data_IF_708539580823
#
_entry.id   IF_708539580823
#
_cell.length_a   1.000
_cell.length_b   1.000
_cell.length_c   1.000
_cell.angle_alpha   90.00
_cell.angle_beta   90.00
_cell.angle_gamma   90.00
#
_symmetry.space_group_name_H-M   'P 1'
#
loop_
_entity.id
_entity.type
_entity.pdbx_description
1 polymer ?
#
# COMPACT_ATOMS: atom_id res chain seq x y z
N UNK A 1 -1.12 -37.75 -14.89
CA UNK A 1 -1.31 -38.37 -13.65
C UNK A 1 -2.66 -37.63 -13.04
N UNK A 2 -3.94 -37.94 -12.58
CA UNK A 2 -4.83 -37.48 -12.28
C UNK A 2 -4.70 -36.52 -11.06
N UNK A 3 -5.44 -35.66 -10.82
CA UNK A 3 -5.92 -34.65 -9.82
C UNK A 3 -7.56 -34.00 -10.05
N UNK A 4 -7.92 -34.80 -10.49
CA UNK A 4 -9.62 -34.13 -10.04
C UNK A 4 -10.05 -34.11 -8.81
N UNK A 5 -9.97 -32.45 -9.00
CA UNK A 5 -11.08 -31.89 -8.02
C UNK A 5 -12.31 -32.46 -7.58
N UNK A 6 -12.34 -32.88 -6.55
CA UNK A 6 -14.29 -33.22 -6.45
C UNK A 6 -15.14 -32.51 -6.90
N UNK A 7 -16.51 -33.17 -7.65
CA UNK A 7 -17.35 -32.41 -7.91
C UNK A 7 -18.01 -31.87 -6.91
N UNK A 8 -17.78 -30.57 -6.27
CA UNK A 8 -18.18 -29.76 -5.23
C UNK A 8 -17.65 -29.27 -4.34
N UNK A 9 -16.08 -29.02 -5.11
CA UNK A 9 -15.49 -28.20 -4.82
C UNK A 9 -15.16 -26.86 -5.53
N UNK A 10 -16.29 -25.75 -5.24
CA UNK A 10 -16.04 -24.33 -5.68
C UNK A 10 -14.44 -23.99 -5.29
N UNK A 11 -13.50 -23.90 -5.83
CA UNK A 11 -12.16 -23.13 -5.46
C UNK A 11 -12.43 -21.56 -5.55
N UNK A 12 -12.67 -21.22 -4.16
CA UNK A 12 -13.17 -19.86 -4.08
C UNK A 12 -12.18 -18.78 -4.09
N UNK A 13 -11.71 -18.67 -6.27
CA UNK A 13 -10.96 -17.54 -6.01
C UNK A 13 -11.60 -16.13 -5.89
N UNK A 14 -12.51 -15.78 -5.95
CA UNK A 14 -13.00 -14.50 -5.53
C UNK A 14 -13.11 -14.12 -4.33
N UNK A 15 -13.02 -15.08 -3.25
CA UNK A 15 -12.54 -14.35 -1.40
C UNK A 15 -11.29 -14.09 -1.65
N UNK A 16 -10.46 -14.32 -1.92
CA UNK A 16 -8.93 -13.94 -1.95
C UNK A 16 -9.35 -12.91 -2.95
N UNK A 17 -9.60 -12.30 -4.18
CA UNK A 17 -9.47 -11.25 -4.73
C UNK A 17 -10.40 -10.14 -3.94
N UNK A 18 -11.22 -10.48 -2.90
CA UNK A 18 -11.88 -10.16 -2.07
C UNK A 18 -11.76 -9.51 -0.75
N UNK A 19 -11.02 -10.31 -0.53
CA UNK A 19 -9.96 -10.38 0.85
C UNK A 19 -8.67 -9.35 0.37
N UNK A 20 -8.35 -9.28 -0.97
CA UNK A 20 -7.56 -8.32 -1.30
C UNK A 20 -7.18 -7.06 -1.25
N UNK A 21 -8.92 -6.85 -2.04
CA UNK A 21 -9.58 -5.45 -2.23
C UNK A 21 -10.01 -4.63 -0.61
N UNK A 22 -9.92 -5.25 0.32
CA UNK A 22 -10.42 -4.75 1.70
C UNK A 22 -9.41 -4.35 2.00
N UNK A 23 -8.02 -5.45 2.08
CA UNK A 23 -6.64 -4.93 2.57
C UNK A 23 -6.05 -3.84 2.08
N UNK A 24 -6.13 -3.72 0.82
CA UNK A 24 -6.01 -2.60 0.16
C UNK A 24 -6.98 -1.55 0.67
N UNK A 25 -8.00 -1.66 0.53
CA UNK A 25 -8.95 -0.03 1.21
C UNK A 25 -8.40 0.07 2.57
N UNK A 26 -7.91 -0.42 3.46
CA UNK A 26 -7.67 -0.78 4.90
C UNK A 26 -6.24 0.13 4.86
N UNK A 27 -5.44 -0.78 3.75
CA UNK A 27 -4.06 0.08 3.70
C UNK A 27 -3.78 1.80 3.31
N UNK A 28 -4.83 1.91 2.04
CA UNK A 28 -5.08 3.64 1.55
C UNK A 28 -5.59 3.81 2.69
N UNK A 29 -6.68 3.61 3.69
CA UNK A 29 -7.04 4.47 4.66
C UNK A 29 -6.05 4.81 5.88
N UNK A 30 -5.53 4.05 6.34
CA UNK A 30 -4.53 3.78 7.28
C UNK A 30 -3.74 4.54 6.54
N UNK A 31 -2.87 5.19 5.23
CA UNK A 31 -2.13 5.75 4.72
C UNK A 31 -2.16 7.26 5.07
N UNK A 32 -3.66 7.44 4.94
CA UNK A 32 -4.05 8.90 4.71
C UNK A 32 -4.21 9.08 6.18
N UNK A 33 -4.69 8.29 7.10
CA UNK A 33 -4.34 8.92 8.49
C UNK A 33 -3.10 9.07 9.24
N UNK A 34 -2.05 8.30 8.25
CA UNK A 34 -0.51 8.57 8.59
C UNK A 34 -0.16 9.60 8.22
N UNK A 35 -0.72 10.13 6.80
CA UNK A 35 -0.12 11.78 6.47
C UNK A 35 -0.92 12.91 7.45
N UNK A 36 -2.15 12.51 7.61
CA UNK A 36 -2.59 13.75 8.13
C UNK A 36 -1.98 13.64 10.00
N UNK A 37 -1.52 13.15 10.57
CA UNK A 37 -0.77 12.18 11.75
C UNK A 37 0.74 13.24 11.54
N UNK A 38 1.45 13.08 10.46
CA UNK A 38 2.81 13.43 10.08
C UNK A 38 2.12 14.99 9.80
N UNK A 39 1.46 15.58 9.00
CA UNK A 39 0.72 16.77 8.83
C UNK A 39 1.07 17.50 9.98
N UNK A 40 0.40 16.86 11.17
CA UNK A 40 0.08 17.69 12.48
C UNK A 40 1.71 17.90 13.06
N UNK A 41 2.68 16.78 13.33
CA UNK A 41 3.85 16.91 13.37
C UNK A 41 4.63 17.57 13.20
N UNK A 42 4.78 17.87 11.67
CA UNK A 42 5.50 18.63 10.70
C UNK A 42 4.88 20.12 11.28
N UNK A 43 3.70 20.30 11.31
CA UNK A 43 3.18 22.09 11.90
C UNK A 43 3.88 22.12 13.22
N UNK A 44 3.34 20.88 14.16
CA UNK A 44 4.43 21.87 15.41
C UNK A 44 5.27 21.70 15.43
N UNK A 45 6.42 20.59 14.73
CA UNK A 45 7.76 20.63 14.67
C UNK A 45 8.62 22.11 14.00
N UNK A 46 8.07 22.88 12.94
CA UNK A 46 8.34 23.33 12.54
C UNK A 46 8.01 25.30 12.43
N UNK A 47 6.57 24.67 13.41
CA UNK A 47 6.34 25.93 13.67
C UNK A 47 6.00 26.66 12.54
N UNK A 48 6.14 26.14 11.43
CA UNK A 48 5.79 26.76 9.74
C UNK A 48 4.58 26.07 9.14
N UNK A 49 3.85 26.46 8.75
CA UNK A 49 2.88 25.65 7.50
C UNK A 49 3.83 25.86 6.45
N UNK A 50 4.77 26.82 5.73
CA UNK A 50 5.08 26.46 4.52
C UNK A 50 6.14 25.62 4.95
N UNK A 51 7.27 25.23 6.13
CA UNK A 51 8.11 24.21 6.15
C UNK A 51 7.64 23.15 5.79
N UNK A 52 6.56 22.69 6.60
CA UNK A 52 5.70 21.58 6.65
C UNK A 52 4.93 21.47 5.69
N UNK A 53 4.35 22.08 4.70
CA UNK A 53 3.64 21.62 3.35
C UNK A 53 4.96 21.19 2.21
N UNK A 54 5.87 22.11 2.41
CA UNK A 54 7.22 21.35 1.62
C UNK A 54 7.77 19.79 1.75
N UNK A 55 7.55 19.81 3.31
CA UNK A 55 8.17 18.27 3.45
C UNK A 55 6.96 17.56 2.95
N UNK A 56 6.10 17.78 3.77
CA UNK A 56 5.20 16.92 3.20
C UNK A 56 4.90 16.43 1.80
N UNK A 57 5.39 17.34 1.14
CA UNK A 57 4.58 17.35 -0.47
C UNK A 57 6.25 16.47 -0.90
N UNK A 58 7.02 16.76 -0.41
CA UNK A 58 8.51 15.91 -0.73
C UNK A 58 7.71 14.31 -0.39
N UNK A 59 7.26 14.18 0.88
CA UNK A 59 6.97 12.59 1.15
C UNK A 59 6.24 12.00 0.22
N UNK A 60 5.41 12.79 -0.16
CA UNK A 60 4.18 12.64 -1.30
C UNK A 60 4.78 11.59 -2.06
N UNK A 61 5.55 13.08 -3.13
CA UNK A 61 6.19 12.69 -4.09
C UNK A 61 7.27 11.33 -3.97
N UNK A 62 8.02 11.69 -3.18
CA UNK A 62 9.22 10.28 -2.47
C UNK A 62 7.85 9.05 -2.80
N UNK A 63 6.64 8.77 -2.15
CA UNK A 63 6.38 7.68 -2.02
C UNK A 63 5.52 7.52 -3.63
N UNK A 64 4.90 8.24 -3.97
CA UNK A 64 4.74 7.87 -5.57
C UNK A 64 5.76 7.40 -6.62
N UNK A 65 7.14 8.02 -6.12
CA UNK A 65 8.19 7.68 -6.85
C UNK A 65 8.65 5.75 -6.69
N UNK A 66 8.54 5.21 -5.14
CA UNK A 66 8.66 4.01 -4.98
C UNK A 66 7.45 3.73 -5.75
N UNK A 67 6.18 3.89 -5.79
CA UNK A 67 4.84 2.98 -6.14
C UNK A 67 5.59 3.09 -8.11
N UNK A 68 5.97 3.99 -8.14
CA UNK A 68 5.91 4.15 -9.90
C UNK A 68 7.22 3.11 -9.83
N UNK A 69 8.23 2.97 -9.24
CA UNK A 69 9.26 2.29 -9.27
C UNK A 69 8.67 0.61 -9.39
N UNK A 70 8.27 0.41 -8.46
CA UNK A 70 7.74 -1.07 -8.33
C UNK A 70 6.32 -1.59 -9.56
N UNK A 71 6.17 -0.41 -10.27
CA UNK A 71 5.06 -0.28 -11.65
C UNK A 71 6.04 -0.46 -12.51
N UNK A 72 7.07 -0.10 -12.43
CA UNK A 72 8.07 -0.54 -13.73
C UNK A 72 8.94 -2.04 -13.75
N UNK A 73 9.14 -2.05 -12.30
CA UNK A 73 9.92 -3.36 -12.00
C UNK A 73 8.90 -4.94 -12.07
N UNK A 74 7.43 -4.24 -11.85
CA UNK A 74 6.64 -5.59 -12.06
C UNK A 74 6.70 -6.50 -11.11
N UNK A 75 7.11 -5.65 -9.75
CA UNK A 75 6.58 -6.39 -8.26
C UNK A 75 5.70 -5.33 -7.39
N UNK A 76 4.88 -6.01 -6.89
CA UNK A 76 3.62 -5.99 -5.80
C UNK A 76 4.44 -5.38 -4.74
N UNK A 77 3.80 -3.85 -3.86
CA UNK A 77 3.70 -3.60 -2.88
C UNK A 77 4.06 -4.52 -2.00
N UNK A 78 3.23 -5.22 -1.62
CA UNK A 78 3.61 -6.37 -0.71
C UNK A 78 5.35 -7.03 -0.34
N UNK A 79 5.32 -8.01 -2.04
CA UNK A 79 6.45 -8.30 -2.02
C UNK A 79 7.81 -7.44 -1.68
N UNK A 80 7.85 -6.57 -1.98
CA UNK A 80 8.91 -5.65 -1.26
C UNK A 80 9.06 -5.59 0.12
N UNK A 81 7.70 -5.48 0.73
CA UNK A 81 7.59 -5.21 2.16
C UNK A 81 7.58 -6.27 3.25
N UNK A 82 7.60 -7.69 2.36
CA UNK A 82 7.61 -9.04 3.20
C UNK A 82 9.17 -9.39 2.74
N UNK A 83 9.68 -8.99 1.71
CA UNK A 83 11.04 -9.66 1.14
C UNK A 83 10.90 -11.08 0.74
N UNK A 84 10.16 -10.72 0.42
CA UNK A 84 9.59 -12.58 0.09
C UNK A 84 9.50 -12.59 -1.56
N UNK A 85 10.49 -12.66 -2.14
CA UNK A 85 10.79 -12.83 -3.81
C UNK A 85 10.40 -14.29 -3.99
N UNK A 86 8.86 -14.78 -4.26
CA UNK A 86 8.74 -15.79 -4.81
C UNK A 86 9.48 -17.46 -3.86
#
# INVERSE_FOLDING_TARGET
>A
GQGQLPDGLMVNVAGEQEDQQESMQFLVSAFLVAIGLMALILVTQFNSYYQAALVLSAIVFSTAGVLMGLLITGQAFGIVMVGMGV
#
